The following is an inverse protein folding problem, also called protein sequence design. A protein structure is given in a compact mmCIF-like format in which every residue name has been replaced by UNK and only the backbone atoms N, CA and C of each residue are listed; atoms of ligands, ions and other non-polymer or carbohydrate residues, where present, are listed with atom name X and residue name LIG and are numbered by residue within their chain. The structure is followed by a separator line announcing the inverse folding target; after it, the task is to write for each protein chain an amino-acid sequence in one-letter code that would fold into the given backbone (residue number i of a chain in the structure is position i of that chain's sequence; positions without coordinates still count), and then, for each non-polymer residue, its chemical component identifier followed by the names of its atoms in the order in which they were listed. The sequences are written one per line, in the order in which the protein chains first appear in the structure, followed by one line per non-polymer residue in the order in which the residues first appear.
data_IF_221074163351
#
_entry.id   IF_221074163351
#
_cell.length_a   1.000
_cell.length_b   1.000
_cell.length_c   1.000
_cell.angle_alpha   90.00
_cell.angle_beta   90.00
_cell.angle_gamma   90.00
#
_symmetry.space_group_name_H-M   'P 1'
#
loop_
_entity.id
_entity.type
_entity.pdbx_description
1 polymer ?
#
# COMPACT_ATOMS: atom_id res chain seq x y z
N UNK A 1 6.72 -16.68 -11.10
CA UNK A 1 6.90 -16.34 -10.07
C UNK A 1 5.51 -16.00 -8.96
N UNK A 2 4.45 -16.12 -9.55
CA UNK A 2 2.95 -16.05 -8.78
C UNK A 2 1.78 -17.64 -9.13
N UNK A 3 2.29 -18.66 -8.76
CA UNK A 3 1.73 -19.65 -8.72
C UNK A 3 0.14 -19.72 -7.86
N UNK A 4 0.03 -19.33 -6.65
CA UNK A 4 -0.90 -19.23 -5.79
C UNK A 4 -1.95 -17.96 -6.70
N UNK A 5 -1.56 -16.92 -6.90
CA UNK A 5 -2.11 -15.95 -7.37
C UNK A 5 -2.69 -16.33 -8.89
N UNK A 6 -1.76 -16.94 -9.50
CA UNK A 6 -2.37 -17.18 -10.69
C UNK A 6 -3.57 -18.49 -10.55
N UNK A 7 -3.31 -19.09 -9.42
CA UNK A 7 -4.40 -20.32 -9.70
C UNK A 7 -5.77 -19.83 -8.94
N UNK A 8 -5.57 -18.59 -7.63
CA UNK A 8 -6.73 -17.83 -7.30
C UNK A 8 -7.41 -17.15 -8.81
N UNK A 9 -7.03 -16.57 -9.47
CA UNK A 9 -7.04 -15.88 -10.61
C UNK A 9 -8.18 -16.49 -11.81
N UNK A 10 -7.64 -17.62 -11.82
CA UNK A 10 -7.77 -18.85 -12.58
C UNK A 10 -9.99 -19.04 -12.54
N UNK A 11 -10.34 -19.24 -14.00
CA UNK A 11 -11.66 -19.99 -13.94
C UNK A 11 -12.25 -20.96 -13.40
N UNK A 12 -11.26 -22.24 -12.88
CA UNK A 12 -11.13 -22.80 -12.40
C UNK A 12 -11.00 -22.95 -10.47
N UNK A 13 -10.61 -21.47 -10.13
CA UNK A 13 -10.02 -20.94 -8.90
C UNK A 13 -10.68 -22.02 -7.46
N UNK A 14 -9.45 -22.81 -6.85
CA UNK A 14 -9.98 -23.85 -5.82
C UNK A 14 -10.70 -23.12 -4.70
N UNK A 15 -10.91 -22.03 -4.64
CA UNK A 15 -11.49 -20.92 -3.37
C UNK A 15 -13.21 -20.82 -4.22
N UNK A 16 -13.47 -20.71 -5.23
CA UNK A 16 -14.36 -21.05 -6.27
C UNK A 16 -15.14 -22.30 -5.78
N UNK A 17 -14.50 -23.05 -6.20
CA UNK A 17 -14.76 -24.99 -6.07
C UNK A 17 -15.10 -25.13 -4.44
N UNK A 18 -14.35 -24.56 -4.06
CA UNK A 18 -14.21 -24.63 -2.27
C UNK A 18 -15.79 -24.34 -1.47
N UNK A 19 -15.98 -23.07 -2.30
CA UNK A 19 -16.99 -22.28 -1.71
C UNK A 19 -18.27 -22.98 -2.29
N UNK A 20 -18.74 -22.97 -3.60
CA UNK A 20 -19.37 -23.59 -3.99
C UNK A 20 -19.91 -25.22 -3.35
N UNK A 21 -19.09 -25.85 -3.17
CA UNK A 21 -19.27 -27.21 -2.39
C UNK A 21 -19.73 -26.99 -1.46
N UNK A 22 -19.26 -25.55 -0.41
CA UNK A 22 -19.63 -25.15 1.18
C UNK A 22 -21.07 -24.76 0.98
N UNK A 23 -21.68 -24.36 -0.21
CA UNK A 23 -23.11 -23.95 -0.43
C UNK A 23 -23.71 -25.24 -0.68
N UNK A 24 -23.33 -25.94 -1.27
CA UNK A 24 -24.22 -26.59 -1.94
C UNK A 24 -24.49 -27.94 -0.77
N UNK A 25 -23.41 -28.36 -0.20
CA UNK A 25 -23.30 -29.23 1.18
C UNK A 25 -24.10 -28.98 2.94
N UNK A 26 -24.13 -27.17 2.28
CA UNK A 26 -24.80 -26.56 3.82
C UNK A 26 -26.14 -26.08 3.42
N UNK A 27 -27.05 -26.67 2.12
CA UNK A 27 -28.15 -26.25 1.88
C UNK A 27 -29.95 -27.08 2.24
N UNK A 28 -29.09 -27.37 3.67
CA UNK A 28 -29.92 -28.39 4.03
C UNK A 28 -31.49 -28.27 4.29
N UNK A 29 -31.87 -27.45 4.05
CA UNK A 29 -33.24 -27.03 3.72
C UNK A 29 -33.79 -27.09 2.18
N UNK A 30 -32.95 -27.24 1.41
CA UNK A 30 -33.56 -27.69 -0.06
C UNK A 30 -33.95 -28.81 0.07
N UNK A 31 -35.36 -29.20 -0.36
CA UNK A 31 -36.16 -30.36 -0.16
C UNK A 31 -35.43 -31.11 -0.99
N UNK A 32 -34.98 -32.65 -0.81
CA UNK A 32 -34.88 -33.89 -1.71
C UNK A 32 -35.58 -34.03 -2.55
N UNK A 33 -36.10 -33.46 -3.42
CA UNK A 33 -37.04 -33.48 -4.27
C UNK A 33 -36.96 -33.73 -5.79
N UNK A 34 -36.14 -34.55 -5.81
CA UNK A 34 -35.92 -35.25 -7.52
C UNK A 34 -35.42 -36.60 -7.20
N UNK A 35 -35.63 -37.46 -6.38
CA UNK A 35 -35.32 -38.96 -6.84
C UNK A 35 -36.63 -40.12 -7.20
N UNK A 36 -36.77 -40.71 -8.26
CA UNK A 36 -37.59 -41.27 -9.38
C UNK A 36 -37.70 -42.33 -8.11
N UNK A 37 -39.32 -42.15 -8.34
CA UNK A 37 -40.92 -42.91 -7.61
C UNK A 37 -39.99 -44.12 -7.87
N UNK A 38 -39.80 -45.39 -7.11
CA UNK A 38 -39.65 -46.56 -7.03
C UNK A 38 -40.86 -47.16 -7.31
N UNK A 39 -42.04 -46.89 -7.92
CA UNK A 39 -43.20 -47.55 -8.40
C UNK A 39 -43.33 -47.95 -9.52
N UNK A 40 -42.68 -48.97 -9.98
CA UNK A 40 -43.24 -49.76 -11.05
C UNK A 40 -43.26 -51.51 -10.47
N UNK A 41 -44.39 -52.27 -10.36
CA UNK A 41 -44.50 -53.26 -9.59
C UNK A 41 -43.85 -54.51 -10.14
N UNK A 42 -43.25 -54.75 -9.21
CA UNK A 42 -42.76 -56.96 -9.20
C UNK A 42 -43.43 -57.14 -7.87
N UNK A 43 -44.15 -58.25 -8.42
CA UNK A 43 -45.26 -59.37 -7.38
C UNK A 43 -43.84 -59.90 -6.89
N UNK A 44 -43.88 -60.17 -5.43
CA UNK A 44 -43.77 -61.02 -4.79
C UNK A 44 -43.94 -60.70 -2.85
N UNK A 45 -44.57 -61.42 -2.70
CA UNK A 45 -45.25 -60.97 -1.20
C UNK A 45 -44.54 -61.35 0.01
N UNK A 46 -44.35 -60.53 0.87
CA UNK A 46 -44.08 -60.21 2.11
C UNK A 46 -45.12 -59.21 2.75
N UNK A 47 -45.87 -59.12 3.49
CA UNK A 47 -46.90 -58.41 4.46
C UNK A 47 -45.79 -57.82 5.41
N UNK A 48 -45.22 -56.55 5.63
CA UNK A 48 -45.00 -55.85 6.49
C UNK A 48 -46.18 -54.22 6.47
N UNK A 49 -46.59 -54.32 7.99
CA UNK A 49 -47.63 -53.41 8.52
C UNK A 49 -46.75 -52.38 8.13
N UNK A 50 -47.66 -50.88 8.57
CA UNK A 50 -47.21 -49.50 8.24
C UNK A 50 -46.51 -48.74 9.59
N UNK A 51 -45.77 -48.86 9.30
CA UNK A 51 -44.19 -48.49 10.55
C UNK A 51 -44.70 -47.17 11.09
N UNK A 52 -45.69 -47.33 12.50
CA UNK A 52 -46.26 -46.54 13.62
C UNK A 52 -45.10 -46.31 14.06
N UNK A 53 -45.15 -44.66 14.14
CA UNK A 53 -44.40 -43.41 14.64
C UNK A 53 -43.63 -43.36 16.10
N UNK A 54 -44.67 -44.48 16.77
CA UNK A 54 -44.22 -44.82 18.35
C UNK A 54 -43.23 -46.17 18.24
N UNK A 55 -42.76 -46.83 17.35
CA UNK A 55 -42.18 -47.85 17.58
C UNK A 55 -40.59 -47.26 17.56
N UNK A 56 -40.60 -46.36 16.06
CA UNK A 56 -39.64 -45.26 16.23
C UNK A 56 -39.31 -44.33 17.64
N UNK A 57 -39.81 -43.90 18.23
CA UNK A 57 -39.59 -43.13 19.21
C UNK A 57 -39.09 -44.53 20.23
N UNK A 58 -39.87 -45.90 20.91
CA UNK A 58 -38.74 -46.74 21.55
C UNK A 58 -37.38 -47.46 21.03
N UNK A 59 -37.32 -47.24 19.78
CA UNK A 59 -35.92 -47.46 19.11
C UNK A 59 -34.78 -46.36 19.98
N UNK A 60 -35.62 -45.12 19.45
CA UNK A 60 -34.49 -43.89 20.37
C UNK A 60 -34.62 -44.00 21.68
N UNK A 61 -35.37 -44.37 22.36
CA UNK A 61 -35.12 -44.45 23.79
C UNK A 61 -33.90 -45.73 24.38
N UNK A 62 -33.49 -46.51 23.20
CA UNK A 62 -32.58 -47.40 23.90
C UNK A 62 -31.48 -47.15 23.48
N UNK A 63 -31.47 -45.82 22.76
CA UNK A 63 -29.86 -45.16 22.05
C UNK A 63 -29.60 -44.02 23.58
N UNK A 64 -30.05 -44.11 24.52
CA UNK A 64 -29.99 -42.58 25.31
C UNK A 64 -30.56 -41.02 25.24
N UNK A 65 -31.11 -41.31 24.10
CA UNK A 65 -32.15 -40.22 23.46
C UNK A 65 -33.41 -39.98 24.06
N UNK A 66 -33.67 -39.30 25.06
CA UNK A 66 -34.64 -38.49 25.47
C UNK A 66 -35.26 -37.77 24.79
N UNK A 67 -36.51 -37.73 23.96
CA UNK A 67 -37.38 -36.58 23.51
C UNK A 67 -38.07 -36.28 24.58
N UNK A 68 -37.33 -35.12 25.46
CA UNK A 68 -38.23 -34.53 26.69
C UNK A 68 -40.24 -34.13 26.01
N UNK A 69 -41.13 -34.61 26.00
CA UNK A 69 -42.40 -34.36 25.30
C UNK A 69 -43.16 -33.46 26.43
N UNK A 70 -42.30 -32.57 26.71
CA UNK A 70 -43.24 -31.44 27.99
C UNK A 70 -44.20 -30.63 27.46
N UNK A 71 -45.53 -31.39 27.82
CA UNK A 71 -47.18 -30.92 28.30
C UNK A 71 -46.94 -29.83 28.20
N UNK A 72 -47.35 -29.08 27.50
CA UNK A 72 -47.72 -27.54 27.21
C UNK A 72 -49.09 -27.86 27.98
N UNK A 73 -49.09 -26.68 29.04
CA UNK A 73 -50.78 -26.35 29.55
C UNK A 73 -51.59 -24.88 28.83
N UNK A 74 -52.28 -25.35 27.84
CA UNK A 74 -52.66 -24.29 27.25
C UNK A 74 -53.38 -23.45 27.78
N UNK A 75 -52.73 -22.20 27.63
CA UNK A 75 -53.55 -20.74 27.71
C UNK A 75 -53.86 -20.55 26.37
N UNK A 76 -55.47 -20.56 25.94
CA UNK A 76 -55.74 -20.34 25.03
C UNK A 76 -55.23 -18.59 24.09
N UNK A 77 -55.34 -18.60 23.14
CA UNK A 77 -54.49 -17.11 22.92
C UNK A 77 -53.89 -16.73 21.61
N UNK A 78 -54.34 -17.14 20.18
CA UNK A 78 -53.81 -17.10 19.07
C UNK A 78 -52.30 -17.02 18.90
N UNK A 79 -51.68 -18.67 18.58
CA UNK A 79 -50.10 -18.33 18.52
C UNK A 79 -49.92 -19.91 17.74
N UNK A 80 -50.91 -20.76 17.57
CA UNK A 80 -50.34 -22.36 17.14
C UNK A 80 -50.48 -22.49 15.32
N UNK A 81 -49.60 -21.49 14.65
CA UNK A 81 -49.01 -21.51 13.42
C UNK A 81 -47.63 -21.28 13.16
N UNK A 82 -46.83 -21.80 14.15
CA UNK A 82 -45.44 -21.32 13.91
C UNK A 82 -44.33 -22.58 14.46
N UNK A 83 -44.94 -23.97 14.98
CA UNK A 83 -44.55 -25.00 15.53
C UNK A 83 -44.26 -26.19 14.33
N UNK A 84 -44.65 -26.05 13.01
CA UNK A 84 -44.46 -26.94 11.94
C UNK A 84 -43.58 -26.58 10.76
N UNK A 85 -42.61 -25.44 10.82
CA UNK A 85 -41.58 -24.60 10.10
C UNK A 85 -39.80 -24.92 10.92
N UNK A 86 -39.83 -25.88 11.66
CA UNK A 86 -38.23 -25.80 12.06
C UNK A 86 -37.82 -27.43 11.15
N UNK A 87 -37.84 -27.09 10.19
CA UNK A 87 -37.28 -27.81 9.15
C UNK A 87 -35.70 -28.30 9.67
N UNK A 88 -35.19 -29.64 10.39
CA UNK A 88 -34.11 -29.83 10.77
C UNK A 88 -33.37 -29.66 9.95
N UNK A 89 -32.37 -28.77 10.55
CA UNK A 89 -30.96 -28.13 9.85
C UNK A 89 -30.83 -26.42 9.76
N UNK A 90 -32.25 -26.29 9.69
CA UNK A 90 -32.42 -24.36 8.95
C UNK A 90 -31.51 -23.65 10.40
N UNK A 91 -31.63 -24.14 11.79
CA UNK A 91 -30.32 -23.50 12.24
C UNK A 91 -29.17 -23.47 12.05
N UNK A 92 -28.28 -24.73 11.49
CA UNK A 92 -26.72 -24.64 10.92
C UNK A 92 -27.39 -24.01 9.66
N UNK A 93 -27.81 -23.93 8.62
CA UNK A 93 -27.94 -23.56 7.63
C UNK A 93 -27.76 -22.26 7.64
N UNK A 94 -28.86 -21.63 8.35
CA UNK A 94 -28.55 -20.19 8.90
C UNK A 94 -27.35 -19.53 9.16
N UNK A 95 -26.46 -20.42 9.98
CA UNK A 95 -24.93 -20.14 9.96
C UNK A 95 -24.01 -19.60 8.66
N UNK A 96 -24.93 -20.81 7.92
CA UNK A 96 -23.76 -20.78 6.22
C UNK A 96 -24.19 -19.72 5.25
N UNK A 97 -25.58 -19.24 5.56
CA UNK A 97 -25.93 -18.66 4.52
C UNK A 97 -24.76 -17.21 4.16
N UNK A 98 -23.82 -16.83 4.74
CA UNK A 98 -22.98 -15.70 4.10
C UNK A 98 -22.44 -16.18 3.04
N UNK A 99 -22.09 -17.77 3.59
CA UNK A 99 -21.10 -18.26 2.65
C UNK A 99 -21.79 -18.98 1.32
N UNK A 100 -23.09 -19.52 1.23
CA UNK A 100 -24.05 -19.29 0.23
C UNK A 100 -24.59 -18.05 -0.55
N UNK A 101 -24.80 -17.15 0.11
CA UNK A 101 -24.91 -15.39 -0.31
C UNK A 101 -23.45 -15.48 -1.35
N UNK A 102 -22.39 -15.69 -1.06
CA UNK A 102 -21.11 -15.26 -1.93
C UNK A 102 -21.42 -16.18 -3.19
N UNK A 103 -21.53 -17.35 -3.50
CA UNK A 103 -21.73 -18.11 -4.58
C UNK A 103 -23.22 -17.98 -5.22
N UNK A 104 -24.08 -17.19 -4.92
CA UNK A 104 -25.56 -17.39 -4.94
C UNK A 104 -25.52 -16.40 -6.37
N UNK A 105 -26.26 -16.91 -7.54
CA UNK A 105 -26.29 -15.78 -9.00
C UNK A 105 -25.76 -16.40 -10.04
N UNK A 106 -26.27 -15.92 -11.37
CA UNK A 106 -25.44 -16.49 -12.37
C UNK A 106 -23.76 -16.72 -12.40
N UNK A 107 -23.49 -17.65 -13.31
CA UNK A 107 -21.82 -17.53 -12.96
C UNK A 107 -21.40 -16.21 -13.81
N UNK A 108 -20.51 -15.43 -13.22
CA UNK A 108 -19.89 -14.40 -13.66
C UNK A 108 -20.57 -12.86 -12.92
N UNK A 109 -21.07 -13.42 -12.59
CA UNK A 109 -22.19 -12.51 -11.52
C UNK A 109 -21.99 -12.32 -10.27
N UNK A 110 -21.44 -13.66 -9.76
CA UNK A 110 -21.39 -13.67 -8.17
C UNK A 110 -20.38 -13.14 -7.34
N UNK A 111 -20.64 -12.63 -6.16
CA UNK A 111 -19.53 -11.89 -5.40
C UNK A 111 -18.40 -12.73 -5.36
N UNK A 112 -17.65 -13.93 -5.52
CA UNK A 112 -16.91 -14.40 -5.84
C UNK A 112 -15.99 -14.15 -6.67
N UNK A 113 -16.73 -13.83 -8.07
CA UNK A 113 -16.48 -13.99 -9.28
C UNK A 113 -15.89 -12.03 -9.27
N UNK A 114 -16.09 -11.55 -8.62
CA UNK A 114 -15.94 -10.17 -8.68
C UNK A 114 -14.27 -10.20 -7.76
N UNK A 115 -14.22 -10.90 -6.84
CA UNK A 115 -12.73 -11.17 -6.21
C UNK A 115 -11.53 -12.16 -6.55
N UNK A 116 -12.14 -13.07 -7.61
CA UNK A 116 -11.52 -13.72 -8.59
C UNK A 116 -10.48 -12.31 -10.06
N UNK A 117 -12.02 -11.80 -10.06
CA UNK A 117 -11.41 -10.80 -11.50
C UNK A 117 -10.45 -10.00 -10.73
N UNK A 118 -10.55 -9.56 -9.16
CA UNK A 118 -9.55 -8.71 -9.03
C UNK A 118 -8.27 -8.84 -8.79
N UNK A 119 -8.12 -10.57 -8.67
CA UNK A 119 -6.89 -11.09 -8.77
C UNK A 119 -6.03 -11.52 -9.89
N UNK A 120 -7.23 -11.49 -10.90
CA UNK A 120 -6.85 -11.50 -12.18
C UNK A 120 -6.36 -10.31 -12.64
N UNK A 121 -6.74 -9.05 -12.42
CA UNK A 121 -6.42 -7.82 -12.78
C UNK A 121 -4.76 -7.69 -12.29
N UNK A 122 -4.62 -7.96 -11.04
CA UNK A 122 -3.43 -8.05 -10.66
C UNK A 122 -2.28 -8.70 -10.41
N UNK A 123 -2.94 -9.90 -10.78
CA UNK A 123 -1.84 -10.64 -11.82
C UNK A 123 -1.40 -10.53 -13.16
N UNK A 124 -2.25 -10.12 -14.06
CA UNK A 124 -2.00 -9.74 -15.30
C UNK A 124 -1.14 -7.96 -15.27
N UNK A 125 -1.51 -7.45 -14.40
CA UNK A 125 -0.39 -6.15 -14.07
C UNK A 125 0.94 -6.69 -13.57
N UNK A 126 1.19 -7.35 -12.85
CA UNK A 126 2.42 -8.07 -12.17
C UNK A 126 3.43 -8.62 -13.00
N UNK A 127 2.66 -9.41 -14.36
CA UNK A 127 3.14 -10.05 -15.68
C UNK A 127 3.49 -8.86 -16.07
N UNK A 128 2.92 -7.76 -16.57
CA UNK A 128 2.72 -6.36 -17.54
C UNK A 128 4.30 -5.78 -16.74
N UNK A 129 4.63 -5.34 -15.60
CA UNK A 129 6.11 -5.25 -15.00
C UNK A 129 6.74 -5.71 -15.03
N UNK A 130 6.81 -7.18 -15.12
CA UNK A 130 7.91 -7.96 -15.65
C UNK A 130 8.70 -8.15 -16.93
N UNK A 131 7.58 -7.90 -17.88
CA UNK A 131 7.87 -7.85 -19.44
C UNK A 131 8.32 -6.39 -19.80
N UNK A 132 7.76 -5.20 -19.18
CA UNK A 132 8.07 -4.35 -19.59
C UNK A 132 8.28 -3.66 -18.48
N UNK A 133 9.79 -3.00 -18.36
CA UNK A 133 10.12 -2.44 -16.90
C UNK A 133 9.41 -0.71 -17.35
N UNK A 134 9.68 -0.49 -18.53
CA UNK A 134 9.35 1.23 -18.58
C UNK A 134 7.77 1.44 -18.00
N UNK A 135 6.93 0.84 -18.13
CA UNK A 135 5.57 1.04 -17.68
C UNK A 135 5.06 0.89 -16.17
N UNK A 136 6.42 0.35 -14.91
CA UNK A 136 6.07 0.12 -13.81
C UNK A 136 5.59 1.08 -12.78
N UNK A 137 6.09 2.13 -13.23
CA UNK A 137 5.14 3.35 -12.87
C UNK A 137 3.64 3.82 -12.62
N UNK A 138 3.27 3.45 -13.78
CA UNK A 138 1.85 2.68 -14.15
C UNK A 138 0.79 1.75 -13.88
N UNK A 139 1.92 0.84 -13.81
CA UNK A 139 1.58 -0.56 -12.84
C UNK A 139 1.43 -0.52 -11.12
N UNK A 140 2.33 -0.06 -10.87
CA UNK A 140 2.38 0.54 -9.64
C UNK A 140 0.93 1.10 -8.94
N UNK A 141 1.18 2.16 -9.88
CA UNK A 141 -0.47 3.43 -9.71
C UNK A 141 -1.80 2.43 -10.21
N UNK A 142 -1.74 1.79 -11.42
CA UNK A 142 -2.95 0.41 -10.97
C UNK A 142 -3.30 -0.47 -10.29
N UNK A 143 -1.70 -1.31 -9.36
CA UNK A 143 -1.93 -1.89 -8.77
C UNK A 143 -2.46 -1.36 -6.99
N UNK A 144 -2.01 -0.36 -6.88
CA UNK A 144 -2.97 0.35 -5.69
C UNK A 144 -4.15 0.85 -5.85
N UNK A 145 -4.94 1.13 -7.30
CA UNK A 145 -6.15 1.05 -7.32
C UNK A 145 -7.32 -0.44 -7.01
N UNK A 146 -6.28 -0.86 -7.60
CA UNK A 146 -6.67 -3.09 -7.67
C UNK A 146 -6.96 -3.08 -6.27
N UNK A 147 -5.74 -3.23 -5.29
CA UNK A 147 -5.53 -3.36 -3.51
C UNK A 147 -6.81 -2.36 -2.87
N UNK A 148 -7.06 -1.21 -3.16
CA UNK A 148 -7.50 -0.47 -3.04
C UNK A 148 -9.42 -1.18 -3.05
N UNK A 149 -9.51 -1.34 -4.24
CA UNK A 149 -10.73 -2.50 -4.45
C UNK A 149 -10.70 -3.71 -3.82
N UNK A 150 -9.83 -4.26 -3.72
CA UNK A 150 -9.91 -5.58 -2.34
C UNK A 150 -10.44 -5.58 -1.58
N UNK A 151 -10.15 -4.44 -0.64
CA UNK A 151 -9.85 -4.11 0.17
C UNK A 151 -11.77 -3.33 1.06
N UNK A 152 -12.07 -2.78 -0.44
CA UNK A 152 -13.49 -2.30 -0.77
C UNK A 152 -14.59 -3.64 -0.48
N UNK A 153 -14.07 -4.42 -0.76
CA UNK A 153 -15.39 -5.44 -1.04
C UNK A 153 -14.94 -6.65 -0.12
N UNK A 154 -13.97 -6.85 0.85
CA UNK A 154 -14.04 -7.42 2.24
C UNK A 154 -15.01 -7.59 3.08
N UNK A 155 -15.92 -6.51 3.41
CA UNK A 155 -16.92 -6.09 4.41
C UNK A 155 -18.28 -7.12 3.43
N UNK A 156 -18.10 -7.54 2.65
CA UNK A 156 -19.25 -8.46 1.80
C UNK A 156 -18.75 -10.00 1.82
N UNK A 157 -17.56 -10.22 2.56
CA UNK A 157 -16.93 -11.71 2.72
C UNK A 157 -17.24 -11.91 4.17
N UNK A 158 -17.34 -13.71 4.02
CA UNK A 158 -17.83 -14.39 5.03
C UNK A 158 -15.83 -14.14 6.16
N UNK A 159 -16.39 -14.07 7.21
CA UNK A 159 -14.91 -13.29 8.18
C UNK A 159 -13.65 -13.66 8.06
N UNK A 160 -13.33 -15.35 7.76
CA UNK A 160 -12.39 -15.88 7.68
C UNK A 160 -12.22 -15.71 6.16
N UNK A 161 -12.96 -15.44 5.38
CA UNK A 161 -12.37 -15.46 3.90
C UNK A 161 -11.43 -13.87 3.89
N UNK A 162 -12.68 -13.16 4.86
CA UNK A 162 -12.43 -11.25 4.56
C UNK A 162 -10.78 -10.92 5.73
N UNK A 163 -10.29 -12.16 6.59
CA UNK A 163 -9.09 -12.05 6.90
C UNK A 163 -7.92 -12.43 5.95
N UNK A 164 -8.37 -13.65 5.51
CA UNK A 164 -7.42 -13.66 4.37
C UNK A 164 -7.28 -12.96 3.11
N UNK A 165 -7.98 -12.44 2.62
CA UNK A 165 -7.87 -10.77 1.58
C UNK A 165 -7.42 -10.03 1.92
N UNK A 166 -7.55 -9.71 3.20
CA UNK A 166 -6.93 -8.15 4.21
C UNK A 166 -5.50 -8.57 4.11
N UNK A 167 -5.14 -9.97 4.62
CA UNK A 167 -3.65 -10.41 4.77
C UNK A 167 -3.30 -10.03 3.10
N UNK A 168 -3.85 -10.49 2.06
CA UNK A 168 -3.42 -10.69 1.25
C UNK A 168 -2.95 -9.24 0.12
N UNK A 169 -3.83 -8.10 0.88
CA UNK A 169 -4.32 -7.10 0.46
C UNK A 169 -2.99 -6.36 1.23
N UNK A 170 -2.61 -6.61 2.54
CA UNK A 170 -1.28 -6.04 2.96
C UNK A 170 -0.11 -6.46 2.57
N UNK A 171 -0.13 -8.30 2.48
CA UNK A 171 0.82 -8.25 1.11
C UNK A 171 1.45 -7.60 0.13
N UNK A 172 0.45 -7.27 -0.86
CA UNK A 172 0.65 -6.59 -1.95
C UNK A 172 1.19 -5.08 -2.03
N UNK A 173 0.19 -4.52 -0.90
CA UNK A 173 1.24 -3.25 -0.69
C UNK A 173 2.40 -2.90 -0.19
N UNK A 174 2.45 -4.20 0.77
CA UNK A 174 4.14 -4.01 0.93
C UNK A 174 5.49 -4.22 -0.17
N UNK A 175 4.79 -5.54 -1.15
CA UNK A 175 5.65 -5.71 -2.18
C UNK A 175 5.94 -4.27 -3.03
N UNK A 176 4.75 -4.30 -2.99
CA UNK A 176 4.38 -2.79 -4.03
C UNK A 176 5.45 -1.61 -3.68
N UNK A 177 5.58 -1.42 -2.47
CA UNK A 177 6.26 -0.27 -1.74
C UNK A 177 7.58 -0.48 -2.01
N UNK A 178 8.21 -1.64 -1.66
CA UNK A 178 9.08 -2.26 -1.55
C UNK A 178 9.89 -2.25 -2.72
N UNK A 179 9.30 -2.70 -3.92
CA UNK A 179 9.34 -2.44 -5.50
C UNK A 179 10.06 -0.75 -5.79
N UNK A 180 8.91 -0.24 -5.49
CA UNK A 180 8.92 1.31 -5.66
C UNK A 180 10.24 1.92 -5.00
N UNK A 181 10.26 1.42 -3.63
CA UNK A 181 11.88 2.15 -3.00
C UNK A 181 12.64 1.70 -3.94
N UNK A 182 12.98 0.65 -4.23
CA UNK A 182 14.15 0.15 -5.34
C UNK A 182 14.01 0.90 -6.53
N UNK A 183 13.07 0.90 -7.09
CA UNK A 183 12.99 1.88 -8.77
C UNK A 183 13.36 3.09 -7.78
N UNK A 184 12.80 4.38 -7.53
CA UNK A 184 13.19 5.33 -6.40
C UNK A 184 15.00 5.65 -6.38
N UNK A 185 14.89 4.82 -5.24
CA UNK A 185 16.67 4.20 -5.25
C UNK A 185 17.65 4.42 -6.54
N UNK A 186 17.29 3.14 -7.77
CA UNK A 186 17.51 3.31 -8.78
C UNK A 186 17.72 4.73 -9.99
N UNK A 187 16.46 5.25 -9.35
CA UNK A 187 16.72 6.37 -10.31
C UNK A 187 17.34 7.71 -9.42
N UNK A 188 17.66 7.30 -8.47
CA UNK A 188 18.52 8.85 -7.14
C UNK A 188 19.56 8.67 -7.87
N UNK A 189 20.22 7.22 -7.91
CA UNK A 189 21.49 6.68 -8.25
C UNK A 189 21.79 7.07 -9.77
N UNK A 190 21.14 7.19 -10.52
CA UNK A 190 21.51 7.31 -12.11
C UNK A 190 21.29 8.79 -12.41
N UNK A 191 20.18 9.28 -11.63
CA UNK A 191 19.85 10.51 -12.16
C UNK A 191 20.67 11.93 -11.28
N UNK A 192 20.76 11.29 -10.33
CA UNK A 192 21.30 12.30 -8.86
C UNK A 192 22.83 12.14 -8.79
N UNK A 193 22.83 10.90 -8.20
CA UNK A 193 24.54 10.38 -7.17
C UNK A 193 25.57 10.38 -8.71
N UNK A 194 24.87 9.37 -9.17
CA UNK A 194 26.80 9.44 -10.61
C UNK A 194 26.94 10.84 -10.77
N UNK A 195 25.81 12.08 -11.27
CA UNK A 195 26.21 13.10 -12.03
C UNK A 195 27.04 13.82 -10.76
N UNK A 196 26.63 14.33 -9.64
CA UNK A 196 26.53 14.81 -8.33
C UNK A 196 28.13 14.45 -8.06
N UNK A 197 28.74 13.13 -8.08
CA UNK A 197 29.78 12.63 -7.59
C UNK A 197 30.62 12.79 -8.64
N UNK A 198 30.17 12.38 -10.18
CA UNK A 198 31.76 12.97 -11.60
C UNK A 198 31.81 14.78 -10.82
N UNK A 199 30.34 15.20 -11.03
CA UNK A 199 30.90 17.08 -10.44
C UNK A 199 31.73 17.49 -9.23
N UNK A 200 31.39 16.90 -8.26
CA UNK A 200 32.33 16.89 -7.18
C UNK A 200 32.99 16.20 -6.36
N UNK A 201 33.42 15.01 -6.89
CA UNK A 201 34.40 14.03 -6.01
C UNK A 201 35.81 14.41 -6.11
N UNK A 202 36.53 14.56 -5.01
CA UNK A 202 37.85 14.86 -4.95
C UNK A 202 38.14 16.38 -5.22
N UNK A 203 37.08 17.29 -4.86
CA UNK A 203 36.87 18.94 -5.06
C UNK A 203 37.21 19.99 -3.71
N UNK A 204 37.08 20.87 -3.53
CA UNK A 204 36.86 21.39 -2.67
C UNK A 204 35.48 22.82 -3.14
N UNK A 205 35.04 22.65 -2.21
CA UNK A 205 34.88 22.66 -0.57
C UNK A 205 34.56 21.22 -0.11
N UNK A 206 34.13 20.03 -0.76
CA UNK A 206 33.20 19.26 -0.89
C UNK A 206 34.38 17.83 -0.04
N UNK A 207 35.89 18.26 -0.55
CA UNK A 207 36.92 17.25 0.12
C UNK A 207 37.74 18.49 0.49
N UNK A 208 38.26 18.46 1.52
CA UNK A 208 38.70 19.77 2.33
C UNK A 208 40.50 20.01 1.92
N UNK A 209 41.15 18.96 1.72
CA UNK A 209 42.38 18.65 1.31
C UNK A 209 42.90 18.61 -0.91
N UNK A 210 41.22 18.91 -1.03
CA UNK A 210 41.56 18.64 -2.90
C UNK A 210 42.11 20.35 -3.36
N UNK A 211 43.00 20.20 -3.77
CA UNK A 211 43.62 20.71 -4.36
C UNK A 211 43.18 21.97 -5.63
N UNK A 212 42.19 21.65 -6.32
CA UNK A 212 41.05 22.17 -7.37
C UNK A 212 39.93 22.24 -6.70
N UNK A 213 38.97 23.05 -6.76
CA UNK A 213 38.05 23.92 -6.34
C UNK A 213 36.95 23.01 -7.65
N UNK A 214 35.56 22.99 -7.16
CA UNK A 214 34.27 22.99 -8.01
C UNK A 214 34.25 24.43 -8.97
N UNK A 215 33.88 23.85 -10.05
CA UNK A 215 33.88 24.90 -10.78
C UNK A 215 31.88 25.60 -10.49
N UNK A 216 32.09 26.89 -10.58
CA UNK A 216 31.19 27.25 -10.23
C UNK A 216 29.84 26.72 -11.04
N UNK A 217 30.20 26.24 -12.47
CA UNK A 217 29.11 26.13 -13.63
C UNK A 217 28.45 24.65 -13.11
N UNK A 218 29.79 24.18 -11.90
CA UNK A 218 29.04 22.80 -11.91
C UNK A 218 27.97 22.67 -10.38
N UNK A 219 28.60 23.54 -9.75
CA UNK A 219 28.10 23.85 -8.29
C UNK A 219 26.28 24.20 -8.97
N UNK A 220 26.44 25.51 -9.66
CA UNK A 220 25.11 26.03 -10.45
C UNK A 220 24.36 24.37 -10.67
N UNK A 221 24.44 24.32 -11.38
CA UNK A 221 23.90 22.72 -12.30
C UNK A 221 23.20 21.65 -11.34
N UNK A 222 23.97 21.74 -10.11
CA UNK A 222 23.78 20.94 -8.92
C UNK A 222 22.36 21.24 -7.88
N UNK A 223 22.66 23.01 -7.49
CA UNK A 223 22.24 23.38 -6.53
C UNK A 223 21.12 24.83 -6.81
N UNK A 224 21.31 24.82 -8.14
CA UNK A 224 20.42 26.08 -8.72
C UNK A 224 18.93 25.81 -8.54
N UNK A 225 18.34 26.44 -8.46
CA UNK A 225 16.70 26.17 -9.01
C UNK A 225 16.25 26.08 -9.86
N UNK A 226 16.03 24.69 -10.56
CA UNK A 226 15.61 24.00 -11.71
C UNK A 226 16.84 23.26 -11.75
N UNK A 227 18.10 23.32 -10.82
CA UNK A 227 18.93 21.98 -11.03
C UNK A 227 18.61 20.76 -10.92
N UNK A 228 19.44 20.10 -10.73
CA UNK A 228 19.78 18.52 -10.75
C UNK A 228 18.80 18.12 -9.35
N UNK A 229 19.09 18.21 -8.16
CA UNK A 229 19.15 18.00 -6.65
C UNK A 229 17.47 18.64 -6.97
N UNK A 230 16.85 19.61 -7.09
CA UNK A 230 15.66 20.68 -6.95
C UNK A 230 14.80 19.83 -8.18
N UNK A 231 15.35 19.53 -9.14
CA UNK A 231 14.32 18.98 -10.12
C UNK A 231 14.10 17.70 -9.95
N UNK A 232 14.97 16.52 -9.85
CA UNK A 232 14.82 15.21 -8.55
C UNK A 232 14.09 15.50 -7.59
N UNK A 233 13.79 16.42 -6.80
CA UNK A 233 13.28 16.45 -5.21
C UNK A 233 11.82 16.35 -5.68
N UNK A 234 11.80 17.89 -6.62
CA UNK A 234 10.14 18.56 -6.94
C UNK A 234 9.49 17.10 -7.47
N UNK A 235 9.91 16.65 -8.13
CA UNK A 235 9.66 15.49 -9.17
C UNK A 235 9.14 13.93 -8.50
N UNK A 236 9.80 13.41 -7.75
CA UNK A 236 9.81 12.27 -7.20
C UNK A 236 9.89 12.58 -5.65
N UNK A 237 10.23 13.18 -4.27
CA UNK A 237 10.18 13.44 -2.92
C UNK A 237 9.22 14.46 -2.56
N UNK A 238 8.95 15.85 -3.01
CA UNK A 238 8.06 16.66 -2.85
C UNK A 238 6.48 16.22 -2.59
N UNK A 239 6.03 15.13 -2.97
CA UNK A 239 4.74 14.44 -2.41
C UNK A 239 4.95 13.63 -0.99
N UNK A 240 6.07 12.68 -1.01
CA UNK A 240 5.97 11.91 -0.12
C UNK A 240 6.70 12.76 1.33
N UNK A 241 6.83 14.07 1.51
CA UNK A 241 7.78 14.76 2.54
C UNK A 241 6.72 15.97 2.99
N UNK A 242 6.54 15.66 4.33
CA UNK A 242 6.16 16.54 5.57
C UNK A 242 7.21 18.02 5.38
N UNK A 243 7.62 19.22 4.73
CA UNK A 243 7.71 20.14 5.31
C UNK A 243 7.43 21.15 6.13
N UNK A 244 6.57 20.73 7.11
CA UNK A 244 5.37 22.14 7.44
C UNK A 244 6.70 22.56 9.34
N UNK A 245 7.69 21.68 8.97
CA UNK A 245 8.62 21.89 10.12
C UNK A 245 9.61 22.35 9.85
N UNK A 246 10.71 22.66 10.75
CA UNK A 246 12.58 22.80 10.23
C UNK A 246 13.21 21.97 9.72
N UNK A 247 12.49 20.48 10.67
CA UNK A 247 13.42 18.89 10.13
C UNK A 247 12.26 18.64 9.41
N UNK A 248 12.60 18.14 8.08
CA UNK A 248 12.05 17.58 6.94
C UNK A 248 11.59 16.30 7.69
N UNK A 249 10.56 15.45 7.21
CA UNK A 249 10.07 14.09 8.03
C UNK A 249 9.07 13.56 6.57
N UNK A 250 9.38 12.32 6.37
CA UNK A 250 8.24 11.33 5.81
C UNK A 250 6.91 11.78 5.59
N UNK A 251 6.32 11.84 5.18
CA UNK A 251 4.65 11.30 5.09
C UNK A 251 4.58 9.95 6.13
N UNK A 252 3.68 9.86 7.16
CA UNK A 252 3.71 8.31 7.74
C UNK A 252 2.47 7.76 6.77
N UNK A 253 1.56 8.20 5.89
CA UNK A 253 0.41 7.88 5.70
C UNK A 253 0.18 6.97 4.85
N UNK A 254 1.70 6.59 3.87
CA UNK A 254 2.08 5.87 3.11
C UNK A 254 2.91 4.94 3.85
N UNK A 255 2.87 3.21 3.82
CA UNK A 255 3.92 2.26 4.25
C UNK A 255 5.24 2.66 3.71
N UNK A 256 5.50 3.24 2.56
CA UNK A 256 6.54 3.76 1.62
C UNK A 256 7.53 4.65 2.26
N UNK A 257 6.92 5.40 3.38
CA UNK A 257 7.83 6.41 4.20
C UNK A 257 8.84 5.95 5.22
N UNK A 258 8.11 4.48 5.41
CA UNK A 258 8.86 3.92 6.81
C UNK A 258 10.49 3.34 5.95
N UNK A 259 10.56 2.86 4.52
CA UNK A 259 11.40 2.48 4.16
C UNK A 259 12.23 3.16 3.46
N UNK A 260 12.28 4.61 3.88
CA UNK A 260 12.82 5.58 2.90
C UNK A 260 13.82 6.10 4.21
N UNK A 261 15.23 5.92 3.15
CA UNK A 261 16.17 6.43 4.32
C UNK A 261 16.03 7.97 4.90
N UNK A 262 16.35 8.49 6.15
CA UNK A 262 16.39 9.74 6.88
C UNK A 262 17.64 10.50 6.36
N UNK A 263 18.63 9.46 6.03
CA UNK A 263 19.84 10.64 5.58
C UNK A 263 19.82 11.27 4.21
N UNK A 264 19.16 10.41 3.36
CA UNK A 264 18.96 10.72 2.07
C UNK A 264 17.78 12.01 2.34
N UNK A 265 17.14 11.77 2.98
CA UNK A 265 16.43 12.96 3.38
C UNK A 265 16.75 14.79 4.13
N UNK A 266 17.54 14.22 4.82
CA UNK A 266 18.77 15.50 5.51
C UNK A 266 19.55 16.12 4.17
N UNK A 267 19.70 15.09 3.56
CA UNK A 267 20.77 15.45 2.14
C UNK A 267 20.21 16.57 0.97
N UNK A 268 18.89 16.00 0.95
CA UNK A 268 17.75 17.05 0.26
C UNK A 268 17.56 18.18 0.90
N UNK A 269 17.26 18.10 2.48
CA UNK A 269 16.96 19.40 3.25
C UNK A 269 18.47 20.21 3.20
N UNK A 270 19.46 20.04 3.25
CA UNK A 270 21.05 20.58 2.85
C UNK A 270 21.11 21.07 2.04
N UNK A 271 20.51 20.08 0.90
CA UNK A 271 20.77 20.94 -0.52
C UNK A 271 20.10 22.15 -1.00
N UNK A 272 18.36 22.10 0.05
CA UNK A 272 17.44 23.11 -0.52
C UNK A 272 18.69 24.15 0.48
N UNK A 273 18.91 23.92 1.60
CA UNK A 273 19.79 25.20 2.53
C UNK A 273 20.75 25.98 1.58
N UNK A 274 21.71 25.19 1.11
CA UNK A 274 22.38 25.52 0.43
C UNK A 274 22.40 26.25 -1.24
N UNK A 275 20.62 26.08 -1.61
CA UNK A 275 20.36 26.40 -2.74
C UNK A 275 19.90 28.07 -2.29
N UNK A 276 19.13 27.90 -0.93
CA UNK A 276 18.47 29.05 -0.44
C UNK A 276 19.82 30.14 -0.57
N UNK A 277 20.76 29.69 0.42
CA UNK A 277 22.54 30.82 0.63
C UNK A 277 22.61 30.94 -0.59
N UNK A 278 23.12 30.02 -1.61
CA UNK A 278 23.61 30.41 -2.80
C UNK A 278 22.91 31.46 -3.77
N UNK A 279 21.78 31.26 -3.63
CA UNK A 279 20.87 31.83 -4.98
C UNK A 279 19.64 32.78 -4.34
N UNK A 280 19.48 33.25 -3.80
CA UNK A 280 18.74 34.48 -2.96
C UNK A 280 17.85 34.64 -4.01
N UNK A 281 18.50 35.82 -5.10
CA UNK A 281 17.22 35.85 -6.35
C UNK A 281 16.85 34.67 -7.16
N UNK A 282 17.08 33.35 -6.89
CA UNK A 282 16.26 32.81 -8.08
C UNK A 282 17.46 32.69 -9.04
N UNK A 283 18.04 32.98 -9.37
CA UNK A 283 18.92 32.83 -10.35
C UNK A 283 19.61 31.44 -11.41
N UNK A 284 20.67 31.91 -12.48
CA UNK A 284 20.85 30.44 -12.97
C UNK A 284 22.17 30.65 -11.82
N UNK A 285 23.06 31.28 -11.76
CA UNK A 285 24.21 31.21 -11.17
C UNK A 285 24.06 31.94 -9.46
N UNK A 286 25.12 31.52 -8.82
CA UNK A 286 25.34 31.90 -7.46
C UNK A 286 25.60 33.43 -7.20
N UNK A 287 25.10 33.84 -6.33
CA UNK A 287 25.39 35.03 -6.03
C UNK A 287 24.95 35.46 -4.35
N UNK A 288 26.31 35.64 -3.61
CA UNK A 288 26.06 36.35 -2.22
C UNK A 288 26.85 37.32 -2.12
N UNK A 289 25.96 38.53 -1.17
CA UNK A 289 26.14 39.79 -0.84
C UNK A 289 26.83 39.81 0.34
N UNK A 290 28.27 40.02 0.56
CA UNK A 290 28.95 39.69 2.37
C UNK A 290 29.20 40.44 2.01
N UNK A 291 28.43 41.91 3.63
CA UNK A 291 29.08 43.07 4.20
C UNK A 291 30.27 42.38 5.16
N UNK A 292 31.22 43.47 4.96
CA UNK A 292 32.53 43.77 5.89
C UNK A 292 32.54 44.79 6.57
N UNK A 293 32.41 45.07 8.20
CA UNK A 293 32.43 45.74 8.77
C UNK A 293 33.78 45.68 9.94
N UNK A 294 35.06 46.33 9.31
CA UNK A 294 36.05 46.46 10.05
C UNK A 294 36.01 46.87 11.27
N UNK A 295 36.27 46.13 12.35
CA UNK A 295 36.13 46.59 13.49
C UNK A 295 37.15 47.49 14.02
N UNK A 296 38.14 46.99 14.65
CA UNK A 296 39.81 47.34 15.05
C UNK A 296 40.58 46.62 14.31
N UNK A 297 42.35 47.57 14.70
CA UNK A 297 43.42 47.22 14.31
C UNK A 297 44.28 46.80 15.17
N UNK A 298 45.24 46.20 15.24
CA UNK A 298 46.11 45.96 16.41
C UNK A 298 46.83 47.02 16.24
N UNK A 299 47.48 47.97 17.37
CA UNK A 299 47.99 49.39 17.36
C UNK A 299 49.22 49.55 16.35
N UNK A 300 49.89 48.14 16.40
CA UNK A 300 51.03 48.71 15.25
C UNK A 300 50.80 47.89 13.96
N UNK A 301 49.32 47.94 13.40
CA UNK A 301 48.94 48.48 12.37
C UNK A 301 48.26 49.41 11.91
N UNK A 302 48.73 50.17 10.41
CA UNK A 302 48.20 51.84 10.67
C UNK A 302 46.77 51.72 9.35
N UNK A 303 47.15 50.40 8.33
CA UNK A 303 45.90 50.08 7.65
C UNK A 303 46.02 48.28 7.18
N UNK A 304 44.61 47.62 7.16
CA UNK A 304 44.78 46.22 6.44
C UNK A 304 44.10 46.20 5.44
N UNK A 305 44.04 45.64 3.98
CA UNK A 305 43.18 45.48 3.02
C UNK A 305 42.80 43.76 2.97
N UNK A 306 41.54 44.04 2.69
CA UNK A 306 41.25 42.38 2.27
C UNK A 306 40.41 42.76 0.62
N UNK A 307 41.19 42.05 0.03
CA UNK A 307 40.88 41.82 -1.58
C UNK A 307 40.06 40.13 -1.52
N UNK A 308 38.83 40.75 -2.11
CA UNK A 308 38.04 39.57 -2.70
C UNK A 308 37.53 40.14 -4.18
N UNK A 309 38.26 38.55 -4.58
CA UNK A 309 38.52 39.28 -6.08
C UNK A 309 38.51 40.46 -6.85
N UNK A 310 39.21 41.25 -6.75
CA UNK A 310 39.48 42.26 -6.68
C UNK A 310 38.73 43.89 -6.38
N UNK A 311 37.70 43.07 -5.08
CA UNK A 311 36.90 43.89 -4.21
C UNK A 311 37.62 44.58 -3.07
N UNK A 312 37.57 45.93 -2.83
CA UNK A 312 38.69 45.65 -1.75
C UNK A 312 38.49 46.52 -0.57
N UNK A 313 38.27 45.92 0.48
CA UNK A 313 37.66 46.74 1.92
C UNK A 313 39.25 46.95 2.74
N UNK A 314 38.65 48.08 2.64
CA UNK A 314 40.14 48.74 3.74
C UNK A 314 39.61 48.88 5.30
N UNK A 315 40.61 48.83 5.95
CA UNK A 315 40.21 49.02 7.57
C UNK A 315 41.53 49.94 7.58
N UNK A 316 41.25 50.87 8.76
CA UNK A 316 42.01 51.96 9.36
C UNK A 316 41.66 52.07 11.19
N UNK A 317 42.84 52.50 11.39
CA UNK A 317 43.29 52.70 13.19
C UNK A 317 41.36 53.50 13.25
N UNK A 318 40.38 53.90 12.92
CA UNK A 318 39.54 54.75 13.43
C UNK A 318 38.68 55.49 12.28
N UNK A 319 37.81 55.32 12.45
CA UNK A 319 36.50 56.01 11.14
C UNK A 319 36.23 54.69 9.78
N UNK A 320 36.16 53.03 10.12
CA UNK A 320 35.63 52.27 9.39
C UNK A 320 34.08 52.20 8.79
N UNK A 321 34.03 52.32 7.66
CA UNK A 321 32.76 51.74 7.26
C UNK A 321 32.48 50.58 6.68
N UNK A 322 31.30 50.00 6.75
CA UNK A 322 31.12 48.84 6.02
C UNK A 322 30.80 48.88 4.78
N UNK A 323 31.56 47.73 3.93
CA UNK A 323 31.72 47.99 2.95
C UNK A 323 30.91 46.46 2.27
N UNK A 324 30.52 46.21 1.07
CA UNK A 324 29.61 44.92 0.69
C UNK A 324 30.46 44.66 -0.35
N UNK A 325 31.18 43.45 -0.38
CA UNK A 325 31.14 42.53 -1.28
C UNK A 325 30.22 41.48 -2.02
N UNK A 326 30.47 41.09 -3.63
CA UNK A 326 29.69 40.27 -4.08
C UNK A 326 30.02 39.43 -4.33
N UNK A 327 30.27 37.73 -4.11
CA UNK A 327 30.58 36.91 -4.72
C UNK A 327 29.63 35.62 -5.34
N UNK A 328 30.33 35.08 -6.55
CA UNK A 328 31.16 35.57 -7.07
C UNK A 328 31.11 36.76 -7.86
N UNK A 329 32.41 37.06 -8.38
CA UNK A 329 32.36 38.66 -9.15
C UNK A 329 32.00 38.33 -10.71
#
# INVERSE_FOLDING_TARGET
HYIALSAAASPSSPMNQLFAAIADETALTRDSGDGPDPGTEIEGTAQNPPRNPADLAKGLARIGITIASGKSQSRAGTGAADARNFSPGANIEAQFRPFQALVNGPAGHRPIDALTQNFSDIYQSLQLAAEVPSQTERVNSNLQLQIATLRANVSRLPKQLGRMVNATADEFEGNVAETSVTNLNQILDQTVTAPCEAAISGRYPFARDATEDVAMADFAKLFAPGGLLDRFFAQNLASLIDMTSQDWTWKQDARFGRDLSKSTLKDFQLAAEIRSAFFPSGGSLPSVSITFTPFSLNGDVDTAILDAEGQIVWSNQTGNAPSAVTWPV
#
